data_IF_489646709418
#
_entry.id   IF_489646709418
#
_cell.length_a   1.000
_cell.length_b   1.000
_cell.length_c   1.000
_cell.angle_alpha   90.00
_cell.angle_beta   90.00
_cell.angle_gamma   90.00
#
_symmetry.space_group_name_H-M   'P 1'
#
loop_
_entity.id
_entity.type
_entity.pdbx_description
1 polymer ?
#
# COMPACT_ATOMS: atom_id res chain seq x y z
N UNK A 1 -4.05 -20.75 25.74
CA UNK A 1 -2.89 -19.33 25.69
C UNK A 1 -3.48 -18.62 24.91
N UNK A 2 -4.06 -17.84 26.10
CA UNK A 2 -5.25 -16.57 25.42
C UNK A 2 -4.29 -15.63 25.14
N UNK A 3 -3.65 -15.20 24.26
CA UNK A 3 -3.11 -13.68 23.72
C UNK A 3 -3.75 -12.89 24.01
N UNK A 4 -3.32 -12.06 25.58
CA UNK A 4 -4.42 -11.21 26.04
C UNK A 4 -4.48 -9.95 25.13
N UNK A 5 -5.34 -9.30 25.14
CA UNK A 5 -5.97 -8.26 24.25
C UNK A 5 -4.74 -6.97 24.00
N UNK A 6 -4.08 -6.39 24.92
CA UNK A 6 -3.27 -6.03 24.52
C UNK A 6 -2.05 -6.51 23.60
N UNK A 7 -1.67 -7.34 23.48
CA UNK A 7 -1.12 -8.10 22.35
C UNK A 7 -1.57 -7.92 20.96
N UNK A 8 -2.74 -8.13 20.83
CA UNK A 8 -3.84 -7.93 19.77
C UNK A 8 -3.37 -6.97 18.86
N UNK A 9 -3.88 -5.48 20.30
CA UNK A 9 -4.15 -4.20 19.89
C UNK A 9 -2.91 -3.82 19.42
N UNK A 10 -1.91 -4.33 20.24
CA UNK A 10 -0.25 -3.59 19.57
C UNK A 10 0.09 -4.08 18.09
N UNK A 11 -0.29 -5.34 18.48
CA UNK A 11 -0.03 -6.04 16.56
C UNK A 11 -0.71 -5.79 15.21
N UNK A 12 -2.39 -4.62 15.93
CA UNK A 12 -2.88 -3.79 14.41
C UNK A 12 -2.42 -2.50 14.40
N UNK A 13 -1.93 -1.83 15.87
CA UNK A 13 -1.40 -0.44 15.40
C UNK A 13 0.05 -0.64 15.13
N UNK A 14 0.72 -1.49 14.98
CA UNK A 14 1.86 -1.46 14.37
C UNK A 14 1.49 -1.97 12.57
N UNK A 15 0.46 -2.81 12.27
CA UNK A 15 0.12 -2.97 11.36
C UNK A 15 -0.69 -1.43 10.32
N UNK A 16 -1.68 -0.63 11.25
CA UNK A 16 -2.18 0.66 10.62
C UNK A 16 -0.76 1.68 10.30
N UNK A 17 0.06 1.98 11.01
CA UNK A 17 1.55 2.71 11.15
C UNK A 17 2.23 1.98 9.86
N UNK A 18 2.23 1.28 9.52
CA UNK A 18 3.05 0.52 8.09
C UNK A 18 2.10 0.88 7.13
N UNK A 19 1.19 0.67 6.91
CA UNK A 19 0.28 1.02 6.14
C UNK A 19 -0.16 2.00 5.86
N UNK A 20 -0.40 3.24 6.66
CA UNK A 20 -0.28 4.45 6.56
C UNK A 20 0.65 5.49 5.83
N UNK A 21 2.24 5.06 6.59
CA UNK A 21 3.28 4.97 6.02
C UNK A 21 3.37 4.92 4.64
N UNK A 22 3.38 3.72 4.04
CA UNK A 22 3.53 3.62 2.63
C UNK A 22 2.15 4.10 2.05
N UNK A 23 1.38 4.00 2.42
CA UNK A 23 0.29 4.96 1.54
C UNK A 23 0.80 6.76 1.53
N UNK A 24 0.66 7.55 2.44
CA UNK A 24 1.90 8.36 2.13
C UNK A 24 2.83 8.21 1.68
N UNK A 25 3.77 7.58 1.77
CA UNK A 25 5.03 7.42 0.68
C UNK A 25 4.25 6.98 -0.74
N UNK A 26 4.07 6.09 -1.21
CA UNK A 26 3.22 6.27 -2.29
C UNK A 26 2.39 6.96 -2.81
N UNK A 27 1.58 8.20 -2.33
CA UNK A 27 0.85 9.09 -2.76
C UNK A 27 2.36 10.32 -2.91
N UNK A 28 3.03 10.39 -2.13
CA UNK A 28 4.31 11.38 -2.59
C UNK A 28 4.96 11.31 -3.88
N UNK A 29 4.78 9.75 -3.66
CA UNK A 29 5.75 9.41 -5.24
C UNK A 29 5.04 9.56 -6.26
N UNK A 30 3.48 9.39 -6.23
CA UNK A 30 2.82 9.52 -7.53
C UNK A 30 2.78 11.13 -7.42
N UNK A 31 2.26 11.77 -6.81
CA UNK A 31 2.69 13.82 -7.16
C UNK A 31 4.21 13.69 -7.42
N UNK A 32 5.01 13.23 -7.13
CA UNK A 32 6.50 13.58 -8.14
C UNK A 32 6.85 13.21 -9.48
N UNK A 33 5.63 12.09 -9.68
CA UNK A 33 6.29 11.85 -11.33
C UNK A 33 4.56 12.09 -12.17
N UNK A 34 3.78 12.98 -11.18
CA UNK A 34 2.79 14.01 -11.80
C UNK A 34 1.22 13.45 -11.95
N UNK A 35 1.44 11.94 -10.87
CA UNK A 35 0.16 11.17 -10.39
C UNK A 35 -0.46 11.44 -9.71
N UNK A 36 -1.72 11.84 -10.23
CA UNK A 36 -2.80 11.89 -8.82
C UNK A 36 -3.59 11.11 -8.51
N UNK A 37 -3.31 10.17 -7.22
CA UNK A 37 -3.86 9.54 -6.38
C UNK A 37 -4.88 9.66 -5.92
N UNK A 38 -6.11 9.03 -6.22
CA UNK A 38 -7.40 9.63 -5.23
C UNK A 38 -7.67 9.07 -3.77
N UNK A 39 -7.45 7.69 -4.18
CA UNK A 39 -7.04 6.68 -2.48
C UNK A 39 -5.97 5.37 -2.84
N UNK A 40 -4.94 5.67 -1.60
CA UNK A 40 -4.55 4.16 -1.56
C UNK A 40 -4.96 3.41 -0.47
N UNK A 41 -4.97 2.10 -0.71
CA UNK A 41 -5.45 1.00 0.48
C UNK A 41 -3.92 -0.05 0.42
N UNK A 42 -3.54 -0.26 1.32
CA UNK A 42 -2.24 -0.86 1.64
C UNK A 42 -2.66 -2.31 2.70
N UNK A 43 -2.80 -3.39 2.41
CA UNK A 43 -2.87 -4.40 3.36
C UNK A 43 -0.98 -5.17 3.84
N UNK A 44 -1.00 -4.88 4.84
CA UNK A 44 -0.15 -5.35 5.54
C UNK A 44 -0.45 -7.17 6.00
N UNK A 45 0.79 -7.91 5.89
CA UNK A 45 0.28 -9.01 6.26
C UNK A 45 1.30 -9.79 7.35
N UNK A 46 0.92 -10.30 8.25
CA UNK A 46 1.71 -10.80 9.40
C UNK A 46 2.93 -11.81 8.44
N UNK A 47 4.08 -11.64 8.64
CA UNK A 47 5.21 -12.72 8.04
C UNK A 47 5.33 -13.37 8.99
N UNK A 48 6.12 -14.73 9.14
CA UNK A 48 6.81 -15.74 9.42
C UNK A 48 7.80 -15.10 10.52
N UNK A 49 8.31 -14.10 9.84
CA UNK A 49 9.80 -13.51 10.31
C UNK A 49 9.19 -12.72 11.77
N UNK A 50 7.70 -12.47 12.03
CA UNK A 50 7.46 -11.67 13.03
C UNK A 50 7.62 -10.28 12.69
N UNK A 51 6.96 -9.93 11.93
CA UNK A 51 7.01 -8.53 11.19
C UNK A 51 5.84 -8.42 10.36
N UNK A 52 5.27 -7.19 10.29
CA UNK A 52 4.13 -6.74 9.17
C UNK A 52 4.50 -6.32 8.10
N UNK A 53 4.71 -7.26 7.35
CA UNK A 53 5.40 -6.57 5.65
C UNK A 53 3.80 -6.36 4.82
N UNK A 54 4.02 -5.50 3.86
CA UNK A 54 3.07 -5.14 2.89
C UNK A 54 2.88 -6.18 1.50
N UNK A 55 1.62 -6.93 1.78
CA UNK A 55 1.45 -7.88 0.86
C UNK A 55 0.64 -7.54 -0.43
N UNK A 56 -0.28 -6.85 -0.37
CA UNK A 56 -1.04 -6.05 -1.31
C UNK A 56 -1.48 -4.80 -1.36
N UNK A 57 -1.77 -3.95 -2.63
CA UNK A 57 -1.60 -2.62 -2.66
C UNK A 57 -2.86 -2.19 -3.47
N UNK A 58 -3.77 -1.12 -3.11
CA UNK A 58 -4.94 -1.15 -4.21
C UNK A 58 -4.95 0.45 -4.58
N UNK A 59 -4.64 1.23 -5.66
CA UNK A 59 -4.56 1.91 -6.04
C UNK A 59 -5.29 3.00 -6.88
N UNK A 60 -6.37 3.88 -6.40
CA UNK A 60 -7.18 4.47 -6.81
C UNK A 60 -6.99 6.01 -7.84
N UNK A 61 -7.09 5.96 -8.86
CA UNK A 61 -6.52 6.98 -9.68
C UNK A 61 -7.70 7.64 -10.99
N UNK A 62 -8.00 8.46 -10.69
CA UNK A 62 -8.92 8.67 -12.20
C UNK A 62 -8.61 9.00 -13.49
N UNK A 63 -6.92 8.79 -13.88
CA UNK A 63 -6.22 8.62 -14.78
C UNK A 63 -5.10 7.53 -14.46
N UNK A 64 -5.37 6.47 -15.52
CA UNK A 64 -4.28 6.09 -15.74
C UNK A 64 -2.88 6.41 -16.96
N UNK A 65 -1.82 6.87 -16.36
CA UNK A 65 -0.97 7.38 -17.12
C UNK A 65 0.24 6.60 -17.40
N UNK A 66 1.06 6.88 -18.11
CA UNK A 66 3.32 6.17 -17.72
C UNK A 66 2.95 6.16 -16.30
N UNK A 67 2.98 7.10 -15.60
CA UNK A 67 2.92 7.67 -14.50
C UNK A 67 2.97 6.47 -13.61
N UNK A 68 1.57 5.64 -13.49
CA UNK A 68 1.17 4.41 -13.19
C UNK A 68 1.97 3.82 -13.05
N UNK A 69 2.50 2.86 -14.39
CA UNK A 69 3.61 2.17 -14.77
C UNK A 69 4.98 2.34 -13.76
N UNK A 70 5.31 3.57 -13.66
CA UNK A 70 6.66 3.87 -12.98
C UNK A 70 6.26 3.87 -11.40
N UNK A 71 5.28 4.22 -11.18
CA UNK A 71 5.06 4.09 -9.29
C UNK A 71 5.24 2.49 -9.31
N UNK A 72 3.86 1.70 -9.93
CA UNK A 72 3.99 0.22 -9.87
C UNK A 72 5.62 -0.46 -9.85
N UNK A 73 6.45 0.03 -10.89
CA UNK A 73 7.86 -0.41 -10.85
C UNK A 73 8.58 -0.20 -9.30
N UNK A 74 8.68 0.93 -8.91
CA UNK A 74 8.94 1.81 -7.94
C UNK A 74 8.39 0.90 -6.62
N UNK A 75 7.00 1.07 -6.35
CA UNK A 75 6.42 -0.06 -5.67
C UNK A 75 7.01 -1.58 -5.75
N UNK A 76 7.25 -2.62 -6.38
CA UNK A 76 7.72 -3.28 -6.24
C UNK A 76 9.34 -3.56 -6.16
N UNK A 77 10.35 -2.50 -6.62
CA UNK A 77 12.01 -2.21 -5.94
C UNK A 77 11.48 -1.87 -4.54
N UNK A 78 10.86 -1.17 -4.38
CA UNK A 78 11.10 -0.37 -2.96
C UNK A 78 10.28 -1.21 -1.46
N UNK A 79 8.82 -1.55 -1.95
CA UNK A 79 8.19 -1.56 -1.18
C UNK A 79 8.07 -3.52 -1.25
N UNK A 80 8.75 -4.09 -2.28
CA UNK A 80 8.45 -5.28 -2.48
C UNK A 80 7.19 -5.77 -2.61
N UNK A 81 6.35 -5.34 -3.01
CA UNK A 81 4.47 -5.44 -3.59
C UNK A 81 4.87 -6.07 -5.00
N UNK A 82 4.79 -7.11 -5.64
CA UNK A 82 4.45 -7.27 -7.13
C UNK A 82 3.51 -6.36 -7.69
N UNK A 83 4.01 -6.49 -8.99
CA UNK A 83 3.15 -6.17 -9.83
C UNK A 83 1.61 -6.68 -9.85
N UNK A 84 1.35 -7.70 -9.76
CA UNK A 84 0.63 -8.93 -9.85
C UNK A 84 -0.28 -8.43 -8.63
N UNK A 85 0.21 -8.17 -7.32
CA UNK A 85 -0.78 -7.91 -6.12
C UNK A 85 -1.25 -6.37 -6.19
N UNK A 86 -1.01 -5.71 -6.80
CA UNK A 86 -1.51 -4.39 -7.23
C UNK A 86 -2.08 -3.67 -8.11
N UNK A 87 -3.07 -3.64 -7.25
CA UNK A 87 -5.14 -3.64 -7.58
C UNK A 87 -5.16 -2.36 -8.68
N UNK A 88 -5.03 -1.88 -9.44
CA UNK A 88 -5.04 -0.41 -10.03
C UNK A 88 -6.55 -0.04 -10.61
N UNK A 89 -7.10 1.03 -9.91
CA UNK A 89 -8.74 0.95 -9.99
C UNK A 89 -8.86 2.40 -10.81
N UNK A 90 -9.42 2.32 -11.66
CA UNK A 90 -9.76 3.78 -12.24
C UNK A 90 -10.80 4.06 -12.06
N UNK A 91 -11.08 5.34 -11.33
CA UNK A 91 -12.40 5.70 -11.02
C UNK A 91 -13.00 6.32 -12.65
N UNK A 92 -13.60 5.78 -13.18
CA UNK A 92 -14.27 5.85 -14.44
C UNK A 92 -15.25 7.34 -14.46
N UNK A 93 -15.23 8.41 -14.04
CA UNK A 93 -16.25 9.31 -13.42
C UNK A 93 -17.21 9.32 -14.87
N UNK A 94 -18.77 9.36 -14.21
CA UNK A 94 -19.92 9.30 -14.80
C UNK A 94 -20.05 10.08 -16.40
#
# INVERSE_FOLDING_TARGET
>A
MIESNAEKSRSRLSRLVIEQECEEYIMDKAMDLGLQLDCVEISCSWNREGVWVPETVVITTMKGTEAAGKLSSWIEAELGIETARQEWRYETGP
#
